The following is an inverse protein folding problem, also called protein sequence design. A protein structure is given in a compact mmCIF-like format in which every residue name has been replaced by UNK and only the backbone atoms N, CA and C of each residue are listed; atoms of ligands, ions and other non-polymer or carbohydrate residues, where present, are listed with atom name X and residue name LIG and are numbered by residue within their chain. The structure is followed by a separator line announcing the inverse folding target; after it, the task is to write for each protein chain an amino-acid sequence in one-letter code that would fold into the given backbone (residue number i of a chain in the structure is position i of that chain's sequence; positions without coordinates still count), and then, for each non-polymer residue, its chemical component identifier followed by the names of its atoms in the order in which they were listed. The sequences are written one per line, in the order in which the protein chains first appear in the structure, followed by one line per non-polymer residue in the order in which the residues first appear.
data_IF_175724965951
#
_entry.id   IF_175724965951
#
_cell.length_a   1.000
_cell.length_b   1.000
_cell.length_c   1.000
_cell.angle_alpha   90.00
_cell.angle_beta   90.00
_cell.angle_gamma   90.00
#
_symmetry.space_group_name_H-M   'P 1'
#
loop_
_entity.id
_entity.type
_entity.pdbx_description
1 polymer ?
#
# COMPACT_ATOMS: atom_id res chain seq x y z
N UNK A 1 16.06 -14.75 -4.54
CA UNK A 1 14.69 -14.77 -4.82
C UNK A 1 13.64 -13.17 -5.03
N UNK A 2 13.22 -12.41 -5.38
CA UNK A 2 12.42 -11.39 -5.38
C UNK A 2 11.19 -11.79 -4.87
N UNK A 3 10.55 -12.10 -3.64
CA UNK A 3 9.15 -12.22 -3.60
C UNK A 3 8.28 -11.29 -4.07
N UNK A 4 7.46 -11.63 -4.39
CA UNK A 4 6.64 -10.40 -4.98
C UNK A 4 5.57 -10.39 -3.73
N UNK A 5 6.04 -8.78 -3.67
CA UNK A 5 5.23 -7.76 -2.81
C UNK A 5 3.64 -7.82 -2.38
N UNK A 6 3.39 -8.12 -3.78
CA UNK A 6 1.76 -8.01 -3.89
C UNK A 6 0.94 -9.45 -3.45
N UNK A 7 1.55 -10.05 -3.55
CA UNK A 7 1.27 -11.50 -3.42
C UNK A 7 1.49 -12.08 -2.14
N UNK A 8 2.49 -11.43 -1.21
CA UNK A 8 2.93 -11.84 0.14
C UNK A 8 1.69 -10.66 0.74
N UNK A 9 1.86 -9.89 0.78
CA UNK A 9 1.03 -8.80 0.82
C UNK A 9 -0.60 -8.92 1.28
N UNK A 10 -0.74 -9.82 0.17
CA UNK A 10 -2.15 -10.49 -0.52
C UNK A 10 -2.68 -11.69 0.84
N UNK A 11 -1.37 -12.58 1.00
CA UNK A 11 -1.83 -13.50 1.71
C UNK A 11 -1.56 -13.01 3.58
N UNK A 12 -0.77 -12.08 3.78
CA UNK A 12 -0.58 -11.37 5.29
C UNK A 12 -1.96 -11.16 5.61
N UNK A 13 -2.71 -9.85 4.59
CA UNK A 13 -3.98 -9.25 4.93
C UNK A 13 -5.43 -10.23 4.88
N UNK A 14 -5.15 -11.31 3.63
CA UNK A 14 -6.41 -12.61 4.13
C UNK A 14 -6.02 -13.21 5.15
N UNK A 15 -4.93 -13.56 6.09
CA UNK A 15 -4.27 -14.04 7.57
C UNK A 15 -5.67 -13.19 8.68
N UNK A 16 -5.78 -11.59 8.07
CA UNK A 16 -6.25 -11.16 9.20
C UNK A 16 -7.52 -10.42 8.55
N UNK A 17 -8.34 -11.60 7.91
CA UNK A 17 -9.62 -11.38 7.12
C UNK A 17 -9.83 -9.99 6.46
N UNK A 18 -8.78 -9.30 5.74
CA UNK A 18 -8.64 -8.30 5.71
C UNK A 18 -8.28 -8.26 3.68
N UNK A 19 -9.22 -7.78 2.82
CA UNK A 19 -9.17 -7.73 1.70
C UNK A 19 -8.11 -6.80 1.23
N UNK A 20 -7.11 -7.13 0.31
CA UNK A 20 -6.03 -6.63 -0.45
C UNK A 20 -6.49 -5.60 -1.60
N UNK A 21 -6.81 -4.17 -1.15
CA UNK A 21 -7.62 -3.80 -2.47
C UNK A 21 -6.85 -3.14 -3.20
N UNK A 22 -7.38 -2.53 -4.00
CA UNK A 22 -6.55 -1.25 -4.90
C UNK A 22 -6.34 -0.35 -3.96
N UNK A 23 -6.70 0.03 -2.59
CA UNK A 23 -6.34 1.23 -2.30
C UNK A 23 -4.65 0.75 -1.50
N UNK A 24 -4.78 -0.68 -0.68
CA UNK A 24 -3.68 -1.69 -0.06
C UNK A 24 -2.80 -1.38 -1.11
N UNK A 25 -2.48 -1.85 -2.40
CA UNK A 25 -2.03 -1.83 -3.63
C UNK A 25 -1.36 -1.01 -3.81
N UNK A 26 -2.13 0.27 -3.97
CA UNK A 26 -1.46 1.62 -4.27
C UNK A 26 -0.09 2.11 -3.21
N UNK A 27 -0.22 1.14 -1.80
CA UNK A 27 0.45 2.10 -0.45
C UNK A 27 1.59 0.74 -0.48
N UNK A 28 1.11 -0.18 -0.89
CA UNK A 28 2.11 -1.33 -0.84
C UNK A 28 3.38 -0.87 -2.28
N UNK A 29 3.07 -0.45 -3.37
CA UNK A 29 4.10 0.05 -4.45
C UNK A 29 4.96 1.35 -3.94
N UNK A 30 3.77 2.49 -3.03
CA UNK A 30 4.87 3.29 -2.78
C UNK A 30 5.70 3.31 -1.49
N UNK A 31 5.46 2.15 -0.70
CA UNK A 31 6.52 2.05 -0.24
C UNK A 31 7.44 0.89 -0.25
N UNK A 32 7.12 0.13 -1.39
CA UNK A 32 8.37 -0.49 -2.04
C UNK A 32 9.32 -0.05 -2.96
N UNK A 33 8.96 1.25 -4.13
CA UNK A 33 9.69 2.11 -4.52
C UNK A 33 10.34 3.19 -4.05
N UNK A 34 10.06 3.28 -2.62
CA UNK A 34 10.46 4.21 -1.51
C UNK A 34 12.34 3.79 -1.27
N UNK A 35 13.08 4.49 -1.39
CA UNK A 35 14.40 4.15 -0.72
C UNK A 35 14.35 4.62 0.45
N UNK A 36 13.85 5.08 1.05
CA UNK A 36 13.41 5.50 2.76
C UNK A 36 12.02 5.49 3.11
N UNK A 37 12.08 5.74 4.55
CA UNK A 37 10.84 5.76 5.28
C UNK A 37 9.71 7.20 4.33
N UNK A 38 8.94 6.86 4.39
CA UNK A 38 7.61 7.97 3.71
C UNK A 38 6.91 8.39 4.49
N UNK A 39 6.31 9.82 5.09
CA UNK A 39 5.82 10.46 5.32
C UNK A 39 4.25 9.85 4.60
N UNK A 40 2.72 10.33 5.32
CA UNK A 40 2.02 9.83 5.10
C UNK A 40 1.52 11.07 3.88
N UNK A 41 1.84 12.53 3.82
CA UNK A 41 1.81 12.80 2.45
C UNK A 41 2.19 12.63 0.91
N UNK A 42 3.45 11.90 1.44
CA UNK A 42 4.13 11.12 0.61
C UNK A 42 3.69 10.31 -0.38
N UNK A 43 3.13 9.27 0.64
CA UNK A 43 2.16 8.28 0.21
C UNK A 43 0.93 8.62 -0.59
N UNK A 44 0.50 9.50 -0.34
CA UNK A 44 -0.39 9.74 -0.99
C UNK A 44 -0.76 10.46 -1.62
N UNK A 45 0.88 11.23 -2.47
CA UNK A 45 1.01 11.43 -3.26
C UNK A 45 1.86 9.98 -4.52
N UNK A 46 2.30 9.45 -3.93
CA UNK A 46 2.88 8.57 -4.76
C UNK A 46 1.99 7.27 -5.39
N UNK A 47 0.75 7.00 -4.94
CA UNK A 47 0.17 6.57 -5.33
C UNK A 47 0.22 6.42 -7.30
N UNK A 48 0.62 5.02 -7.72
CA UNK A 48 0.72 4.79 -9.03
C UNK A 48 -0.17 5.37 -10.30
N UNK A 49 -1.22 5.40 -9.85
CA UNK A 49 -2.45 5.80 -10.63
C UNK A 49 -3.15 7.34 -10.39
N UNK A 50 -2.72 7.85 -9.74
CA UNK A 50 -2.95 9.20 -8.72
C UNK A 50 -2.67 9.87 -7.32
N UNK A 51 -3.31 10.49 -6.39
CA UNK A 51 -3.03 10.88 -5.71
C UNK A 51 -4.11 9.86 -4.93
N UNK A 52 -4.08 9.20 -3.80
CA UNK A 52 -5.14 8.50 -2.82
C UNK A 52 -5.92 9.58 -2.15
N UNK A 53 -7.08 9.82 -1.74
CA UNK A 53 -7.87 10.07 -0.81
C UNK A 53 -7.34 10.24 0.16
N UNK A 54 -7.15 10.93 0.71
CA UNK A 54 -6.70 10.69 2.06
C UNK A 54 -7.19 9.96 3.43
N UNK A 55 -8.55 10.55 3.38
CA UNK A 55 -9.68 9.23 4.28
C UNK A 55 -9.77 8.10 3.60
N UNK A 56 -8.96 7.35 2.30
CA UNK A 56 -8.65 6.03 2.30
C UNK A 56 -7.49 5.38 2.54
N UNK A 57 -6.59 6.34 2.57
CA UNK A 57 -4.92 5.85 2.80
C UNK A 57 -5.18 5.71 4.19
N UNK A 58 -5.65 6.49 4.86
CA UNK A 58 -5.58 6.30 6.78
C UNK A 58 -6.52 5.07 6.93
N UNK A 59 -7.66 4.70 6.15
CA UNK A 59 -8.07 2.99 6.17
C UNK A 59 -7.70 1.98 5.79
N UNK A 60 -6.95 2.32 4.81
CA UNK A 60 -5.93 0.91 4.58
C UNK A 60 -4.77 0.84 4.84
N UNK A 61 -4.28 1.69 6.43
CA UNK A 61 -3.30 1.76 6.99
C UNK A 61 -3.29 0.77 8.27
N UNK A 62 -4.72 0.50 8.69
CA UNK A 62 -5.16 0.02 9.82
C UNK A 62 -5.83 -1.89 8.96
#
# INVERSE_FOLDING_TARGET
MSVDVHAEASVRLSALEQRYTRGRRAIVEALSDAPGPLTVPEILAAGGRGPLPQSSAYRNLT
#
